data_IF_467883646837
#
_entry.id   IF_467883646837
#
_cell.length_a   1.000
_cell.length_b   1.000
_cell.length_c   1.000
_cell.angle_alpha   90.00
_cell.angle_beta   90.00
_cell.angle_gamma   90.00
#
_symmetry.space_group_name_H-M   'P 1'
#
loop_
_entity.id
_entity.type
_entity.pdbx_description
1 polymer ?
#
# COMPACT_ATOMS: atom_id res chain seq x y z
N UNK A 1 3.98 15.49 -92.74
CA UNK A 1 2.44 15.64 -92.07
C UNK A 1 1.33 14.22 -91.12
N UNK A 2 1.04 14.51 -90.38
CA UNK A 2 0.55 15.29 -89.64
C UNK A 2 0.16 14.41 -88.30
N UNK A 3 0.56 14.74 -86.86
CA UNK A 3 0.46 14.04 -85.76
C UNK A 3 -0.97 14.57 -84.68
N UNK A 4 -1.53 15.08 -85.57
CA UNK A 4 -3.16 15.26 -84.74
C UNK A 4 -3.16 15.00 -82.99
N UNK A 5 -2.53 14.87 -82.21
CA UNK A 5 -3.09 14.54 -80.46
C UNK A 5 -4.13 15.61 -80.05
N UNK A 6 -5.39 15.15 -79.99
CA UNK A 6 -6.49 15.87 -79.45
C UNK A 6 -6.11 15.64 -77.99
N UNK A 7 -5.16 16.83 -77.81
CA UNK A 7 -5.33 17.22 -76.20
C UNK A 7 -6.45 17.46 -75.18
N UNK A 8 -7.35 16.11 -74.61
CA UNK A 8 -8.59 16.18 -73.87
C UNK A 8 -8.49 17.08 -72.65
N UNK A 9 -8.90 18.51 -72.79
CA UNK A 9 -9.00 19.50 -71.51
C UNK A 9 -9.13 18.67 -70.39
N UNK A 10 -8.57 18.53 -69.93
CA UNK A 10 -9.42 18.06 -68.30
C UNK A 10 -9.60 18.92 -67.67
N UNK A 11 -11.12 19.60 -67.19
CA UNK A 11 -11.51 20.61 -66.57
C UNK A 11 -10.63 20.75 -65.63
N UNK A 12 -10.08 22.62 -65.15
CA UNK A 12 -9.36 22.67 -64.25
C UNK A 12 -10.06 23.02 -62.83
N UNK A 13 -11.11 22.23 -62.68
CA UNK A 13 -12.64 22.11 -61.13
C UNK A 13 -12.33 20.75 -61.15
N UNK A 14 -11.70 19.07 -61.07
CA UNK A 14 -11.50 18.30 -60.87
C UNK A 14 -10.15 17.90 -60.27
N UNK A 15 -10.72 18.57 -58.76
CA UNK A 15 -9.76 17.92 -57.84
C UNK A 15 -9.21 16.44 -57.72
N UNK A 16 -7.89 15.87 -57.85
CA UNK A 16 -7.58 15.15 -57.98
C UNK A 16 -7.88 13.89 -56.73
N UNK A 17 -8.99 13.04 -57.08
CA UNK A 17 -9.69 12.08 -56.05
C UNK A 17 -8.49 11.50 -55.01
N UNK A 18 -8.15 11.47 -53.88
CA UNK A 18 -7.63 10.66 -53.24
C UNK A 18 -6.80 9.69 -53.18
N UNK A 19 -7.42 8.53 -53.82
CA UNK A 19 -7.07 6.78 -53.79
C UNK A 19 -6.23 6.60 -54.63
N UNK A 20 -4.81 7.60 -54.89
CA UNK A 20 -3.96 7.06 -55.89
C UNK A 20 -3.07 6.50 -54.59
N UNK A 21 -2.80 4.92 -54.62
CA UNK A 21 -1.82 4.29 -53.74
C UNK A 21 -0.95 4.53 -53.01
N UNK A 22 -0.63 3.91 -52.13
CA UNK A 22 0.83 3.95 -51.27
C UNK A 22 1.15 4.88 -50.36
N UNK A 23 0.21 5.74 -49.62
CA UNK A 23 0.41 6.35 -48.65
C UNK A 23 0.74 5.57 -47.40
N UNK A 24 1.98 5.55 -47.02
CA UNK A 24 2.03 5.14 -45.43
C UNK A 24 1.77 6.02 -44.29
N UNK A 25 1.05 6.83 -44.51
CA UNK A 25 -0.07 7.96 -43.76
C UNK A 25 -1.06 7.28 -42.71
N UNK A 26 -0.72 7.02 -41.54
CA UNK A 26 -1.39 6.43 -40.79
C UNK A 26 -2.10 7.69 -40.27
N UNK A 27 -3.29 7.34 -39.19
CA UNK A 27 -3.83 8.65 -39.14
C UNK A 27 -3.75 9.99 -38.66
N UNK A 28 -1.71 9.67 -38.17
CA UNK A 28 -1.83 10.91 -37.79
C UNK A 28 -0.94 12.02 -38.72
N UNK A 29 -0.88 11.66 -39.93
CA UNK A 29 0.15 12.35 -41.09
C UNK A 29 -0.27 13.71 -40.89
N UNK A 30 -1.82 13.71 -40.73
CA UNK A 30 -2.85 15.47 -41.29
C UNK A 30 -2.66 16.02 -39.97
N UNK A 31 -2.25 15.85 -38.78
CA UNK A 31 -1.86 16.29 -37.68
C UNK A 31 -1.00 17.57 -37.51
N UNK A 32 -1.37 19.34 -37.19
CA UNK A 32 -0.45 19.69 -36.90
C UNK A 32 0.66 19.18 -35.49
N UNK A 33 2.05 20.10 -35.74
CA UNK A 33 2.92 18.98 -34.73
C UNK A 33 2.47 19.31 -32.93
N UNK A 34 1.68 20.24 -32.71
CA UNK A 34 1.45 20.47 -31.66
C UNK A 34 0.15 19.18 -31.30
N UNK A 35 -0.66 18.69 -32.10
CA UNK A 35 -1.56 17.74 -32.23
C UNK A 35 -1.47 16.24 -31.46
N UNK A 36 -0.09 15.93 -32.80
CA UNK A 36 0.63 14.88 -32.18
C UNK A 36 1.54 15.14 -30.84
N UNK A 37 1.36 15.97 -30.45
CA UNK A 37 2.63 16.47 -29.24
C UNK A 37 1.41 16.06 -27.70
N UNK A 38 0.57 16.68 -27.93
CA UNK A 38 -0.64 16.83 -26.77
C UNK A 38 -1.25 15.00 -26.69
N UNK A 39 -1.26 14.38 -27.52
CA UNK A 39 -2.08 13.12 -28.07
C UNK A 39 -0.97 11.99 -27.26
N UNK A 40 0.19 12.54 -27.76
CA UNK A 40 1.90 11.56 -27.32
C UNK A 40 1.45 11.79 -25.76
N UNK A 41 1.69 13.40 -24.91
CA UNK A 41 1.24 13.44 -23.34
C UNK A 41 -0.02 12.53 -22.99
N UNK A 42 -1.00 13.00 -23.61
CA UNK A 42 -1.65 12.39 -22.81
C UNK A 42 -2.25 10.68 -22.86
N UNK A 43 -1.79 10.08 -23.67
CA UNK A 43 -1.41 8.88 -23.81
C UNK A 43 -0.19 8.06 -22.60
N UNK A 44 0.94 8.99 -22.41
CA UNK A 44 1.46 8.62 -21.57
C UNK A 44 1.39 9.19 -20.29
N UNK A 45 0.70 9.87 -19.98
CA UNK A 45 -0.29 10.63 -18.92
C UNK A 45 -1.01 9.09 -18.15
N UNK A 46 -2.12 9.27 -19.22
CA UNK A 46 -3.24 7.94 -19.23
C UNK A 46 -2.22 6.62 -18.74
N UNK A 47 -1.11 6.25 -19.38
CA UNK A 47 -0.63 4.64 -19.11
C UNK A 47 0.30 5.32 -17.37
N UNK A 48 0.52 6.15 -17.33
CA UNK A 48 1.26 6.19 -16.24
C UNK A 48 0.18 6.62 -14.74
N UNK A 49 -1.05 6.78 -14.88
CA UNK A 49 -2.04 6.92 -14.20
C UNK A 49 -2.75 5.46 -13.76
N UNK A 50 -2.50 4.48 -15.53
CA UNK A 50 -3.05 3.12 -15.25
C UNK A 50 -2.44 2.43 -14.18
N UNK A 51 -0.70 2.52 -14.47
CA UNK A 51 0.04 1.85 -13.80
C UNK A 51 0.05 1.99 -12.10
N UNK A 52 0.00 3.68 -11.72
CA UNK A 52 -0.12 3.98 -10.18
C UNK A 52 -1.12 3.58 -9.85
N UNK A 53 -2.84 3.34 -10.81
CA UNK A 53 -4.19 2.92 -9.92
C UNK A 53 -3.86 1.38 -9.59
N UNK A 54 -3.13 0.61 -10.86
CA UNK A 54 -3.23 -0.47 -9.93
C UNK A 54 -2.18 -0.93 -8.70
N UNK A 55 -0.95 -0.02 -8.68
CA UNK A 55 -0.18 -0.28 -7.72
C UNK A 55 -0.70 0.37 -6.55
N UNK A 56 -1.64 1.26 -6.27
CA UNK A 56 -2.25 2.06 -5.46
C UNK A 56 -3.50 0.65 -4.95
N UNK A 57 -4.20 0.31 -6.29
CA UNK A 57 -4.91 -0.70 -5.45
C UNK A 57 -4.33 -1.89 -4.21
N UNK A 58 -3.73 -2.73 -5.23
CA UNK A 58 -2.38 -3.63 -4.59
C UNK A 58 -1.97 -3.63 -3.20
N UNK A 59 -1.25 -1.77 -3.02
CA UNK A 59 -1.52 -1.79 -1.91
C UNK A 59 -2.09 -1.40 -0.67
N UNK A 60 -3.01 -1.17 -1.26
CA UNK A 60 -4.73 -1.05 -0.47
C UNK A 60 -4.94 -1.86 0.62
N UNK A 61 -4.98 -3.10 -0.60
CA UNK A 61 -5.44 -3.95 -0.17
C UNK A 61 -4.35 -5.11 0.65
N UNK A 62 -2.77 -5.11 0.89
CA UNK A 62 -1.99 -5.01 1.20
C UNK A 62 -1.97 -4.67 2.82
N UNK A 63 -1.72 -3.67 2.93
CA UNK A 63 -2.18 -2.49 4.17
C UNK A 63 -3.93 -2.69 4.70
N UNK A 64 -4.28 -3.61 4.14
CA UNK A 64 -5.50 -3.83 4.71
C UNK A 64 -5.61 -5.42 5.62
N UNK A 65 -4.84 -6.06 4.68
CA UNK A 65 -4.57 -7.65 4.89
C UNK A 65 -3.19 -7.23 6.25
N UNK A 66 -2.50 -6.81 5.99
CA UNK A 66 -1.50 -6.62 7.45
C UNK A 66 -2.06 -6.07 8.50
N UNK A 67 -2.96 -5.19 8.43
CA UNK A 67 -3.78 -4.48 9.35
C UNK A 67 -4.48 -5.38 9.92
N UNK A 68 -5.23 -6.33 9.90
CA UNK A 68 -5.69 -7.36 9.57
C UNK A 68 -5.31 -8.61 10.87
N UNK A 69 -3.96 -8.65 10.23
CA UNK A 69 -3.24 -9.79 10.95
C UNK A 69 -2.09 -9.46 12.15
N UNK A 70 -2.17 -7.68 12.27
CA UNK A 70 -1.93 -7.20 13.60
C UNK A 70 -2.72 -7.19 14.66
N UNK A 71 -3.99 -6.92 14.19
CA UNK A 71 -5.23 -7.03 15.15
C UNK A 71 -5.22 -8.43 15.25
N UNK A 72 -5.17 -9.08 14.87
CA UNK A 72 -5.45 -10.96 15.20
C UNK A 72 -4.35 -11.43 16.02
N UNK A 73 -3.29 -10.62 15.83
CA UNK A 73 -1.98 -11.18 16.54
C UNK A 73 -1.85 -10.38 18.13
N UNK A 74 -2.11 -9.19 18.41
CA UNK A 74 -2.62 -8.35 19.09
C UNK A 74 -3.75 -9.32 20.00
N UNK A 75 -4.87 -9.42 19.45
CA UNK A 75 -6.18 -10.17 20.16
C UNK A 75 -5.57 -11.24 20.69
N UNK A 76 -4.79 -12.11 20.10
CA UNK A 76 -4.19 -13.15 20.65
C UNK A 76 -3.17 -13.34 21.86
N UNK A 77 -2.30 -12.20 21.91
CA UNK A 77 -1.72 -11.84 22.97
C UNK A 77 -2.11 -11.47 24.09
N UNK A 78 -3.37 -10.67 23.98
CA UNK A 78 -4.31 -10.20 24.83
C UNK A 78 -4.55 -11.28 25.54
N UNK A 79 -5.23 -12.67 24.77
CA UNK A 79 -5.69 -13.37 25.47
C UNK A 79 -4.53 -14.12 26.07
N UNK A 80 -3.52 -14.48 25.43
CA UNK A 80 -2.58 -15.52 26.42
C UNK A 80 -1.88 -14.60 27.99
N UNK A 81 -1.79 -13.42 27.90
CA UNK A 81 -1.97 -12.69 28.80
C UNK A 81 -3.23 -12.99 29.60
N UNK A 82 -4.47 -12.99 29.32
CA UNK A 82 -5.67 -13.07 30.28
C UNK A 82 -5.71 -14.49 30.91
N UNK A 83 -5.04 -15.59 30.51
CA UNK A 83 -4.82 -16.91 30.83
C UNK A 83 -3.96 -16.65 31.71
N UNK A 84 -2.46 -16.48 31.56
CA UNK A 84 -2.04 -16.30 32.70
C UNK A 84 -1.81 -15.31 33.77
N UNK A 85 -3.12 -14.73 33.55
CA UNK A 85 -3.62 -13.73 34.59
C UNK A 85 -4.53 -14.54 35.66
N UNK A 86 -5.17 -14.91 34.79
CA UNK A 86 -6.18 -15.92 35.29
C UNK A 86 -5.83 -17.46 36.02
N UNK A 87 -4.58 -17.67 35.86
CA UNK A 87 -3.81 -18.85 36.54
C UNK A 87 -3.28 -18.02 37.93
N UNK A 88 -2.68 -17.08 37.79
CA UNK A 88 -1.92 -16.23 38.70
C UNK A 88 -2.20 -16.16 39.87
N UNK A 89 -3.97 -15.31 39.80
CA UNK A 89 -4.79 -15.24 40.31
C UNK A 89 -5.36 -16.49 41.05
N UNK A 90 -5.56 -17.38 40.34
CA UNK A 90 -5.79 -19.09 41.24
C UNK A 90 -4.82 -19.55 41.85
N UNK A 91 -3.67 -19.00 41.40
CA UNK A 91 -2.65 -19.59 42.77
C UNK A 91 -2.34 -18.92 43.85
N UNK A 92 -2.60 -17.03 44.15
CA UNK A 92 -2.46 -16.57 44.68
C UNK A 92 -3.89 -16.23 45.42
N UNK A 93 -4.52 -16.94 45.08
CA UNK A 93 -5.95 -17.09 46.14
C UNK A 93 -5.84 -18.10 46.90
N UNK A 94 -4.89 -19.60 46.24
CA UNK A 94 -4.26 -20.94 47.88
C UNK A 94 -3.78 -20.05 48.41
N UNK A 95 -2.60 -19.03 48.56
CA UNK A 95 -1.96 -18.50 49.86
C UNK A 95 -2.14 -17.67 50.69
N UNK A 96 -3.06 -18.40 51.72
CA UNK A 96 -4.00 -18.04 52.38
C UNK A 96 -2.96 -18.30 54.02
N UNK A 97 -3.11 -17.62 55.21
CA UNK A 97 -2.57 -17.87 56.00
C UNK A 97 -2.72 -18.92 56.67
N UNK A 98 -4.65 -19.52 56.80
CA UNK A 98 -4.34 -21.42 57.13
C UNK A 98 -3.33 -21.53 56.51
N UNK A 99 -3.09 -21.74 54.70
CA UNK A 99 -2.63 -22.76 54.18
C UNK A 99 -0.64 -22.14 54.68
N UNK A 100 -0.54 -21.11 55.23
CA UNK A 100 0.82 -20.69 55.42
C UNK A 100 1.00 -21.35 56.68
N UNK A 101 0.24 -21.54 57.84
CA UNK A 101 0.43 -22.14 59.17
C UNK A 101 0.24 -23.52 58.67
N UNK A 102 -0.24 -24.80 57.87
CA UNK A 102 -0.01 -25.97 57.52
C UNK A 102 1.25 -26.19 57.27
N UNK A 103 1.72 -25.50 56.22
CA UNK A 103 2.76 -25.62 56.20
C UNK A 103 4.05 -25.56 56.98
N UNK A 104 4.00 -25.04 58.05
CA UNK A 104 4.75 -24.67 59.51
C UNK A 104 5.64 -23.64 59.23
N UNK A 105 4.68 -22.12 59.07
CA UNK A 105 5.23 -20.97 58.63
C UNK A 105 4.67 -20.32 60.15
N UNK A 106 5.79 -19.64 60.81
CA UNK A 106 4.85 -18.61 61.82
C UNK A 106 4.91 -17.44 61.61
N UNK A 107 4.29 -16.71 62.64
CA UNK A 107 3.74 -14.99 62.70
C UNK A 107 5.29 -14.54 62.85
N UNK A 108 5.97 -13.86 62.11
CA UNK A 108 6.95 -12.82 62.16
C UNK A 108 6.38 -11.82 63.29
N UNK A 109 7.32 -11.50 64.40
CA UNK A 109 6.70 -10.32 64.98
C UNK A 109 7.87 -9.13 64.65
N UNK A 110 8.58 -9.28 64.14
CA UNK A 110 9.52 -7.99 63.89
C UNK A 110 10.13 -8.15 61.96
N UNK A 111 9.42 -7.14 61.69
CA UNK A 111 9.51 -7.32 60.23
C UNK A 111 10.60 -6.09 59.72
N UNK A 112 12.04 -6.22 58.99
CA UNK A 112 12.61 -5.65 58.65
C UNK A 112 12.22 -5.23 57.13
N UNK A 113 11.95 -4.27 56.65
CA UNK A 113 11.54 -3.95 55.18
C UNK A 113 13.14 -3.32 54.65
N UNK A 114 13.35 -4.05 53.42
CA UNK A 114 14.78 -3.40 52.82
C UNK A 114 13.55 -2.32 51.46
N UNK A 115 13.28 -1.28 51.34
CA UNK A 115 13.05 -0.71 50.20
C UNK A 115 14.03 -0.54 49.39
N UNK A 116 14.21 -0.92 48.36
CA UNK A 116 14.98 -0.60 46.84
C UNK A 116 14.32 0.98 46.77
N UNK A 117 15.48 1.92 47.15
CA UNK A 117 15.39 3.15 46.91
C UNK A 117 15.50 2.94 45.54
N UNK A 118 14.86 3.92 44.80
CA UNK A 118 14.96 3.70 43.06
C UNK A 118 16.62 4.46 42.97
N UNK A 119 16.97 3.71 41.73
CA UNK A 119 18.48 3.66 41.51
C UNK A 119 18.30 5.34 40.62
N UNK A 120 17.91 6.37 41.28
CA UNK A 120 17.86 7.65 40.42
C UNK A 120 18.95 7.80 40.02
N UNK A 121 19.66 7.43 38.50
CA UNK A 121 20.55 7.35 37.37
C UNK A 121 20.45 8.95 37.25
N UNK A 122 21.25 9.65 38.11
CA UNK A 122 22.24 10.44 38.09
C UNK A 122 23.31 10.28 36.85
N UNK A 123 22.74 10.99 35.70
CA UNK A 123 23.79 11.59 34.69
C UNK A 123 24.02 12.46 35.09
N UNK A 124 25.39 12.83 35.25
CA UNK A 124 26.24 14.21 35.25
C UNK A 124 26.99 14.04 34.44
N UNK A 125 27.21 14.94 33.48
CA UNK A 125 28.18 15.46 32.78
C UNK A 125 28.16 15.41 31.33
#
# INVERSE_FOLDING_TARGET
MNKNRNTKKVSEHQGSLPFSRNTHSGILAYANVFERRTVVVFGVAFLLLSVLYIYFMISSVVHVAARQELVRSASRASAEVATLETAYLSKTQTITEPYARSLGFVSVRDRSFVSKASVAFKDAR
#
